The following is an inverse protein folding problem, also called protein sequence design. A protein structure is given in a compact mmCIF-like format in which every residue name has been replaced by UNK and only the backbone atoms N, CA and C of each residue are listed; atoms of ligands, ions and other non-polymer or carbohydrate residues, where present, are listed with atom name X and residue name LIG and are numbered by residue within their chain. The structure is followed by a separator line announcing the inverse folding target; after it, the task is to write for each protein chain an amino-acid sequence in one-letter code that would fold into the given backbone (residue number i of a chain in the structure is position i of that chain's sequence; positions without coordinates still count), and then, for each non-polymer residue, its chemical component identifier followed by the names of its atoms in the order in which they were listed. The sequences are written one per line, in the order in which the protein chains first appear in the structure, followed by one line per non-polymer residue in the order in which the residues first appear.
data_IF_006710513466
#
_entry.id   IF_006710513466
#
_cell.length_a   1.000
_cell.length_b   1.000
_cell.length_c   1.000
_cell.angle_alpha   90.00
_cell.angle_beta   90.00
_cell.angle_gamma   90.00
#
_symmetry.space_group_name_H-M   'P 1'
#
loop_
_entity.id
_entity.type
_entity.pdbx_description
1 polymer ?
#
# COMPACT_ATOMS: atom_id res chain seq x y z
N UNK A 1 -22.58 -1.53 17.17
CA UNK A 1 -21.46 -1.19 16.97
C UNK A 1 -20.32 -2.80 16.61
N UNK A 2 -19.90 -2.89 15.82
CA UNK A 2 -18.91 -4.04 15.16
C UNK A 2 -17.36 -4.30 16.06
N UNK A 3 -17.20 -4.69 16.60
CA UNK A 3 -15.77 -5.12 17.40
C UNK A 3 -15.00 -5.82 16.10
N UNK A 4 -14.07 -5.14 15.73
CA UNK A 4 -13.31 -5.93 14.73
C UNK A 4 -12.15 -6.50 15.64
N UNK A 5 -12.43 -8.00 16.00
CA UNK A 5 -10.98 -8.41 16.59
C UNK A 5 -10.10 -8.75 15.69
N UNK A 6 -9.08 -7.66 15.17
CA UNK A 6 -8.11 -8.19 14.51
C UNK A 6 -6.88 -8.85 15.60
N UNK A 7 -7.10 -10.19 14.48
CA UNK A 7 -5.91 -11.14 15.66
C UNK A 7 -4.75 -11.25 14.39
N UNK A 8 -3.61 -10.79 14.20
CA UNK A 8 -2.31 -10.81 13.59
C UNK A 8 -1.36 -11.54 13.53
N UNK A 9 -1.37 -12.84 12.65
CA UNK A 9 -0.51 -13.58 13.21
C UNK A 9 0.26 -13.36 12.58
N UNK A 10 1.81 -12.89 12.74
CA UNK A 10 3.60 -12.41 11.75
C UNK A 10 4.06 -14.24 12.07
N UNK A 11 4.00 -14.74 10.87
CA UNK A 11 5.07 -15.86 10.99
C UNK A 11 6.32 -15.15 10.72
N UNK A 12 7.28 -15.06 12.66
CA UNK A 12 8.45 -14.03 12.08
C UNK A 12 9.56 -15.51 12.09
N UNK A 13 9.90 -15.31 10.75
CA UNK A 13 10.89 -15.96 10.26
C UNK A 13 12.34 -14.84 10.24
N UNK A 14 13.19 -15.37 11.23
CA UNK A 14 14.47 -15.03 11.16
C UNK A 14 15.39 -14.94 10.26
N UNK A 15 15.39 -14.31 9.03
CA UNK A 15 16.40 -14.26 8.15
C UNK A 15 17.32 -13.43 7.93
N UNK A 16 18.45 -13.26 8.41
CA UNK A 16 19.70 -13.06 8.67
C UNK A 16 20.31 -12.72 6.86
N UNK A 17 20.44 -12.34 6.25
CA UNK A 17 21.11 -12.77 4.52
C UNK A 17 21.16 -11.29 4.08
N UNK A 18 22.30 -10.37 3.82
CA UNK A 18 23.10 -9.40 3.96
C UNK A 18 22.60 -9.74 1.89
N UNK A 19 22.11 -8.73 1.38
CA UNK A 19 21.89 -8.48 0.18
C UNK A 19 20.37 -8.41 -0.50
N UNK A 20 19.42 -7.95 0.03
CA UNK A 20 18.46 -8.30 0.43
C UNK A 20 17.60 -7.89 -1.35
N UNK A 21 16.71 -9.36 -1.37
CA UNK A 21 15.68 -9.37 -2.42
C UNK A 21 14.36 -8.73 -1.45
N UNK A 22 13.98 -7.78 -2.45
CA UNK A 22 12.59 -6.91 -1.43
C UNK A 22 11.55 -7.55 -0.82
N UNK A 23 11.24 -7.61 0.20
CA UNK A 23 10.45 -8.51 0.87
C UNK A 23 9.18 -7.03 1.40
N UNK A 24 7.76 -7.85 0.98
CA UNK A 24 6.98 -7.21 0.90
C UNK A 24 5.89 -8.61 2.33
N UNK A 25 5.10 -7.25 3.20
CA UNK A 25 3.53 -8.39 3.42
C UNK A 25 2.60 -8.25 2.19
N UNK A 26 2.12 -8.93 1.92
CA UNK A 26 0.92 -8.60 0.68
C UNK A 26 -0.10 -9.66 1.04
N UNK A 27 -1.22 -9.09 0.79
CA UNK A 27 -2.38 -10.07 0.89
C UNK A 27 -3.41 -9.53 0.09
N UNK A 28 -4.93 -10.65 -0.67
CA UNK A 28 -5.68 -10.04 -1.16
C UNK A 28 -6.89 -9.60 0.05
N UNK A 29 -7.82 -8.67 -0.73
CA UNK A 29 -9.15 -8.23 0.36
C UNK A 29 -9.92 -8.01 -0.95
N UNK A 30 -11.42 -8.21 -0.50
CA UNK A 30 -12.53 -7.54 -0.73
C UNK A 30 -13.26 -6.72 -0.31
N UNK A 31 -13.63 -5.66 -1.13
CA UNK A 31 -13.93 -4.34 -1.04
C UNK A 31 -15.81 -4.18 -1.16
N UNK A 32 -16.37 -3.71 0.00
CA UNK A 32 -17.94 -3.75 -0.34
C UNK A 32 -18.20 -3.15 -1.71
N UNK A 33 -18.94 -3.48 -2.21
CA UNK A 33 -20.17 -3.16 -3.46
C UNK A 33 -20.39 -1.68 -3.41
N UNK A 34 -19.71 -0.70 -3.89
CA UNK A 34 -20.16 0.50 -4.63
C UNK A 34 -18.83 1.32 -3.80
N UNK A 35 -17.82 0.56 -3.15
CA UNK A 35 -17.22 1.44 -2.03
C UNK A 35 -16.38 2.50 -2.43
N UNK A 36 -15.91 2.32 -4.23
CA UNK A 36 -15.37 3.18 -4.81
C UNK A 36 -16.29 4.47 -5.27
N UNK A 37 -17.37 4.59 -4.94
CA UNK A 37 -18.58 5.21 -5.87
C UNK A 37 -18.13 6.89 -5.21
N UNK A 38 -18.07 6.95 -3.41
CA UNK A 38 -17.76 8.08 -3.34
C UNK A 38 -16.39 8.16 -2.72
N UNK A 39 -15.95 7.74 -3.24
CA UNK A 39 -14.70 7.21 -2.58
C UNK A 39 -13.79 9.01 -2.93
N UNK A 40 -13.78 9.85 -3.81
CA UNK A 40 -13.10 10.98 -4.08
C UNK A 40 -14.12 11.47 -3.00
N UNK A 41 -15.38 11.69 -3.24
CA UNK A 41 -16.27 12.59 -2.11
C UNK A 41 -15.34 12.66 -0.64
N UNK A 42 -15.60 11.69 -0.28
CA UNK A 42 -14.63 11.43 1.34
C UNK A 42 -13.11 11.59 1.19
N UNK A 43 -12.93 11.62 0.45
CA UNK A 43 -11.18 11.53 0.30
C UNK A 43 -10.79 13.50 0.21
N UNK A 44 -11.66 14.09 -0.43
CA UNK A 44 -11.70 15.80 -0.18
C UNK A 44 -12.31 16.45 1.22
N UNK A 45 -13.01 14.98 1.76
CA UNK A 45 -13.79 15.68 2.85
C UNK A 45 -12.94 15.66 4.42
N UNK A 46 -11.81 14.75 4.13
CA UNK A 46 -10.84 14.16 4.85
C UNK A 46 -9.96 14.78 4.57
N UNK A 47 -9.57 15.84 3.64
CA UNK A 47 -8.26 16.58 2.98
C UNK A 47 -7.00 16.03 2.27
N UNK A 48 -7.66 14.50 2.11
CA UNK A 48 -6.77 14.01 1.44
C UNK A 48 -6.36 14.11 0.30
N UNK A 49 -4.60 14.51 0.17
CA UNK A 49 -4.20 15.02 -1.39
C UNK A 49 -4.78 14.09 -2.71
N UNK A 50 -5.35 14.12 -3.39
CA UNK A 50 -6.41 13.30 -4.43
C UNK A 50 -5.70 14.10 -6.11
N UNK A 51 -4.99 12.61 -6.53
CA UNK A 51 -5.16 13.03 -8.04
C UNK A 51 -6.61 11.92 -8.52
N UNK A 52 -7.37 12.46 -9.47
CA UNK A 52 -8.66 11.77 -9.70
C UNK A 52 -8.64 11.72 -11.93
N UNK A 53 -8.36 10.86 -11.97
CA UNK A 53 -8.61 10.72 -13.57
C UNK A 53 -10.12 11.25 -13.93
N UNK A 54 -10.45 11.78 -14.86
CA UNK A 54 -11.88 12.30 -15.39
C UNK A 54 -11.66 12.42 -17.02
N UNK A 55 -12.17 13.82 -17.20
CA UNK A 55 -11.54 14.35 -18.79
C UNK A 55 -10.09 14.57 -18.99
N UNK A 56 -9.02 14.17 -17.50
CA UNK A 56 -7.58 14.23 -17.78
C UNK A 56 -7.59 14.39 -15.88
N UNK A 57 -5.89 14.44 -15.99
CA UNK A 57 -5.54 14.58 -14.46
C UNK A 57 -6.38 15.60 -13.84
N UNK A 58 -6.79 15.87 -12.51
CA UNK A 58 -7.22 17.07 -11.83
C UNK A 58 -6.51 16.38 -10.52
N UNK A 59 -6.05 17.29 -9.70
CA UNK A 59 -5.39 17.18 -8.34
C UNK A 59 -5.78 17.93 -7.29
N UNK A 60 -6.28 17.25 -6.15
CA UNK A 60 -7.17 17.47 -4.94
C UNK A 60 -6.44 18.12 -3.89
N UNK A 61 -6.40 19.32 -3.47
CA UNK A 61 -5.18 19.35 -2.42
C UNK A 61 -3.70 19.99 -2.72
N UNK A 62 -3.62 19.53 -3.82
CA UNK A 62 -1.59 19.75 -4.59
C UNK A 62 -1.69 20.20 -5.54
N UNK A 63 -0.64 21.09 -6.39
CA UNK A 63 -0.67 21.36 -7.61
C UNK A 63 -0.42 20.96 -8.45
N UNK A 64 0.55 19.55 -8.28
CA UNK A 64 0.94 19.26 -9.03
C UNK A 64 1.16 17.21 -8.46
N UNK A 65 1.76 16.25 -9.59
CA UNK A 65 1.96 15.08 -8.60
C UNK A 65 3.36 14.72 -8.25
N UNK A 66 4.35 15.55 -8.00
CA UNK A 66 5.49 15.67 -7.57
C UNK A 66 4.86 16.06 -5.88
N UNK A 67 4.24 17.25 -5.55
CA UNK A 67 3.18 17.78 -4.76
C UNK A 67 2.64 16.38 -4.06
N UNK A 68 1.65 15.53 -4.83
CA UNK A 68 1.26 14.31 -4.24
C UNK A 68 1.84 13.35 -3.77
N UNK A 69 2.84 12.87 -4.63
CA UNK A 69 3.95 11.72 -4.10
C UNK A 69 4.73 12.33 -2.90
N UNK A 70 5.33 13.16 -2.72
CA UNK A 70 5.76 13.71 -1.66
C UNK A 70 4.68 13.75 -0.16
N UNK A 71 3.59 13.52 -0.40
CA UNK A 71 2.51 13.85 0.76
C UNK A 71 2.68 12.50 1.46
N UNK A 72 3.01 12.13 2.61
CA UNK A 72 2.61 11.19 3.66
C UNK A 72 1.68 10.45 3.22
N UNK A 73 0.63 11.05 2.87
CA UNK A 73 -0.69 10.19 2.61
C UNK A 73 -1.20 10.58 0.83
N UNK A 74 -1.70 9.79 0.01
CA UNK A 74 -2.56 10.33 -1.20
C UNK A 74 -3.25 9.22 -1.65
N UNK A 75 -3.76 9.77 -2.28
CA UNK A 75 -4.70 9.12 -3.29
C UNK A 75 -4.89 9.10 -4.56
N UNK A 76 -4.82 7.87 -5.50
CA UNK A 76 -5.08 7.73 -6.68
C UNK A 76 -6.38 7.35 -7.19
N UNK A 77 -6.83 7.91 -8.04
CA UNK A 77 -8.49 7.46 -8.36
C UNK A 77 -8.76 7.78 -9.88
N UNK A 78 -8.45 6.40 -10.28
CA UNK A 78 -8.97 6.16 -11.89
C UNK A 78 -9.68 5.49 -11.97
N UNK A 79 -11.16 5.65 -12.08
CA UNK A 79 -12.08 4.42 -11.84
C UNK A 79 -12.04 3.26 -12.91
N UNK A 80 -11.85 1.77 -13.30
CA UNK A 80 -12.50 1.45 -11.84
C UNK A 80 -10.97 1.22 -10.73
N UNK A 81 -10.24 1.65 -11.05
CA UNK A 81 -8.82 1.76 -10.30
C UNK A 81 -8.46 2.32 -9.58
N UNK A 82 -7.67 2.14 -8.23
CA UNK A 82 -7.32 3.57 -6.98
C UNK A 82 -5.76 2.60 -6.62
N UNK A 83 -5.63 3.72 -6.12
CA UNK A 83 -4.34 3.29 -5.13
C UNK A 83 -4.72 4.60 -3.90
N UNK A 84 -4.13 3.52 -2.75
CA UNK A 84 -3.93 4.88 -1.45
C UNK A 84 -2.80 4.53 -0.88
N UNK A 85 -1.97 5.20 -0.52
CA UNK A 85 -0.97 4.82 -0.05
C UNK A 85 -0.52 6.01 1.30
N UNK A 86 -0.37 5.03 2.31
CA UNK A 86 0.36 5.88 3.38
C UNK A 86 1.86 6.00 3.13
N UNK A 87 2.49 6.84 4.08
CA UNK A 87 4.06 6.80 4.20
C UNK A 87 4.14 6.66 5.54
N UNK A 88 4.66 6.21 6.83
CA UNK A 88 4.99 6.25 7.76
C UNK A 88 6.38 6.15 8.17
N UNK A 89 6.74 7.19 9.37
CA UNK A 89 7.97 6.38 9.76
C UNK A 89 9.04 5.11 9.54
N UNK A 90 7.98 4.03 9.91
CA UNK A 90 8.24 2.55 9.80
C UNK A 90 8.12 2.04 8.42
N UNK A 91 7.37 2.58 7.25
CA UNK A 91 7.36 2.20 6.14
C UNK A 91 5.96 2.83 5.47
N UNK A 92 5.72 1.92 4.26
CA UNK A 92 4.48 1.83 3.58
C UNK A 92 3.43 1.39 3.54
N UNK A 93 2.45 1.53 3.61
CA UNK A 93 1.06 0.95 3.58
C UNK A 93 0.41 1.43 2.00
N UNK A 94 0.11 0.36 1.49
CA UNK A 94 -0.84 0.59 -0.11
C UNK A 94 -1.72 -0.16 -0.21
N UNK A 95 -3.17 0.35 -0.01
CA UNK A 95 -4.36 -0.50 -0.97
C UNK A 95 -4.36 0.23 -2.06
N UNK A 96 -4.55 -1.04 -3.28
CA UNK A 96 -4.68 -0.54 -4.67
C UNK A 96 -5.83 -1.72 -5.28
N UNK A 97 -6.50 -1.21 -6.25
CA UNK A 97 -7.11 -2.16 -6.51
C UNK A 97 -8.22 -2.18 -7.89
N UNK A 98 -9.21 -3.01 -8.14
CA UNK A 98 -10.24 -2.49 -9.27
C UNK A 98 -11.32 -2.93 -8.67
N UNK A 99 -12.58 -2.09 -8.64
CA UNK A 99 -13.93 -2.38 -8.16
C UNK A 99 -13.68 -2.75 -6.84
N UNK A 100 -14.18 -4.12 -6.35
CA UNK A 100 -14.48 -4.61 -5.34
C UNK A 100 -13.07 -5.50 -5.13
N UNK A 101 -11.80 -5.88 -5.93
CA UNK A 101 -10.98 -6.56 -5.74
C UNK A 101 -9.79 -5.93 -5.35
N UNK A 102 -8.72 -5.96 -3.94
CA UNK A 102 -7.48 -4.64 -3.93
C UNK A 102 -6.97 -6.00 -3.08
N UNK A 103 -6.06 -5.38 -2.97
CA UNK A 103 -4.41 -6.10 -2.84
C UNK A 103 -3.77 -4.37 -1.38
N UNK A 104 -4.12 -5.08 -0.23
CA UNK A 104 -3.10 -4.69 1.02
C UNK A 104 -1.65 -5.13 0.53
N UNK A 105 -0.75 -3.99 0.27
CA UNK A 105 0.79 -4.47 0.47
C UNK A 105 1.24 -3.50 1.75
N UNK A 106 2.29 -4.04 2.07
CA UNK A 106 2.93 -3.35 3.66
C UNK A 106 4.64 -3.51 3.04
N UNK A 107 5.38 -3.08 3.33
CA UNK A 107 6.51 -2.66 2.85
C UNK A 107 7.74 -1.41 3.82
N UNK A 108 8.80 -1.82 4.44
CA UNK A 108 9.78 -0.60 4.52
C UNK A 108 10.74 -0.30 3.71
N UNK A 109 11.60 0.78 4.14
CA UNK A 109 12.73 0.97 3.91
C UNK A 109 13.80 -0.10 4.61
N UNK A 110 13.33 -0.58 5.36
CA UNK A 110 14.44 -1.64 6.08
C UNK A 110 14.13 -3.07 5.70
N UNK A 111 14.93 -3.62 6.70
CA UNK A 111 14.57 -5.96 6.00
C UNK A 111 13.54 -6.33 7.01
N UNK A 112 12.66 -5.21 7.59
CA UNK A 112 11.88 -5.90 9.18
C UNK A 112 10.88 -5.32 8.13
N UNK A 113 9.83 -6.71 8.08
CA UNK A 113 8.54 -7.03 7.88
C UNK A 113 7.33 -6.30 8.77
N UNK A 114 6.84 -5.20 8.95
CA UNK A 114 6.23 -4.83 9.76
C UNK A 114 4.74 -4.96 9.03
N UNK A 115 3.70 -4.88 10.25
CA UNK A 115 2.41 -4.67 9.77
C UNK A 115 1.97 -3.62 9.60
N UNK A 116 0.92 -3.14 8.81
CA UNK A 116 0.50 -2.12 8.90
C UNK A 116 -0.02 -1.43 9.67
N UNK A 117 0.22 -0.21 10.32
CA UNK A 117 -0.15 0.66 11.22
C UNK A 117 -1.96 0.44 11.64
N UNK A 118 -1.88 1.27 13.10
CA UNK A 118 -3.50 1.24 13.20
C UNK A 118 -4.09 2.26 12.22
N UNK A 119 -3.62 3.52 12.28
CA UNK A 119 -4.00 4.88 11.69
C UNK A 119 -4.59 3.99 9.61
N UNK A 120 -3.98 3.51 9.33
CA UNK A 120 -4.33 2.94 7.93
C UNK A 120 -5.58 2.64 8.18
N UNK A 121 -5.51 1.30 8.78
CA UNK A 121 -6.98 0.90 9.20
C UNK A 121 -8.21 2.43 9.60
N UNK A 122 -7.80 2.93 10.28
CA UNK A 122 -8.84 3.53 10.71
C UNK A 122 -9.13 4.49 9.34
N UNK A 123 -8.41 4.87 8.40
CA UNK A 123 -8.29 5.92 7.17
C UNK A 123 -8.60 4.68 6.15
N UNK A 124 -9.01 3.94 5.91
CA UNK A 124 -9.76 2.64 5.10
C UNK A 124 -11.23 3.14 5.65
N UNK A 125 -11.24 2.38 7.36
CA UNK A 125 -12.95 2.79 7.56
C UNK A 125 -13.28 3.98 7.32
N UNK A 126 -12.78 5.69 7.05
CA UNK A 126 -12.88 6.81 6.75
C UNK A 126 -13.59 6.96 5.52
N UNK A 127 -12.72 6.13 4.87
CA UNK A 127 -12.75 6.19 3.76
C UNK A 127 -14.14 5.61 3.09
N UNK A 128 -14.61 4.26 3.72
CA UNK A 128 -15.12 3.59 3.90
C UNK A 128 -14.56 2.20 2.38
N UNK A 129 -13.19 1.90 2.89
CA UNK A 129 -12.25 0.59 2.16
C UNK A 129 -12.83 -0.19 2.87
N UNK A 130 -12.65 -0.10 4.01
CA UNK A 130 -12.70 -1.78 4.84
C UNK A 130 -13.13 -2.46 4.15
N UNK A 131 -12.31 -3.61 4.52
CA UNK A 131 -12.43 -5.00 3.59
C UNK A 131 -13.35 -5.72 4.58
N UNK A 132 -14.05 -6.48 3.77
CA UNK A 132 -15.07 -7.59 4.50
C UNK A 132 -14.84 -8.69 5.21
N UNK A 133 -13.34 -8.87 4.90
CA UNK A 133 -12.97 -10.24 5.46
C UNK A 133 -12.75 -9.92 7.13
N UNK A 134 -13.19 -10.70 7.89
CA UNK A 134 -13.23 -10.56 9.84
C UNK A 134 -11.74 -10.46 10.02
N UNK A 135 -10.68 -11.41 9.06
CA UNK A 135 -9.27 -11.52 9.41
C UNK A 135 -8.43 -11.32 8.07
N UNK A 136 -7.36 -10.70 8.37
CA UNK A 136 -6.72 -10.10 6.92
C UNK A 136 -5.56 -10.89 7.51
N UNK A 137 -5.47 -11.89 7.04
CA UNK A 137 -3.75 -12.76 6.85
C UNK A 137 -2.50 -12.24 5.76
N UNK A 138 -1.94 -11.63 6.15
CA UNK A 138 -0.57 -10.99 5.42
C UNK A 138 0.31 -11.99 5.31
N UNK A 139 0.96 -12.34 3.89
CA UNK A 139 2.28 -13.42 3.43
C UNK A 139 3.52 -12.33 3.42
N UNK A 140 4.42 -13.24 3.20
CA UNK A 140 5.77 -13.01 2.94
C UNK A 140 5.58 -12.62 1.48
N UNK A 141 5.92 -11.66 0.52
CA UNK A 141 5.84 -12.20 -0.79
C UNK A 141 7.23 -11.57 -1.25
N UNK A 142 8.50 -12.06 -1.89
CA UNK A 142 9.85 -12.01 -2.25
C UNK A 142 9.54 -11.91 -3.96
N UNK A 143 9.98 -10.91 -4.43
CA UNK A 143 10.24 -9.81 -5.37
C UNK A 143 11.52 -10.64 -6.13
N UNK A 144 11.26 -11.36 -7.05
CA UNK A 144 12.34 -12.18 -8.02
C UNK A 144 13.45 -11.12 -8.45
N UNK A 145 14.29 -10.85 -8.64
CA UNK A 145 15.56 -9.73 -8.83
C UNK A 145 15.71 -10.43 -10.42
N UNK A 146 15.11 -9.00 -11.33
CA UNK A 146 15.09 -9.25 -12.79
C UNK A 146 16.55 -9.57 -13.53
N UNK A 147 17.75 -9.49 -12.32
CA UNK A 147 18.87 -9.70 -12.59
C UNK A 147 19.64 -10.77 -11.82
N UNK A 148 20.32 -11.94 -12.38
CA UNK A 148 21.09 -12.94 -11.28
C UNK A 148 22.19 -12.18 -10.24
N UNK A 149 22.49 -12.43 -9.05
CA UNK A 149 23.36 -11.76 -8.35
C UNK A 149 24.62 -11.13 -8.85
N UNK A 150 25.24 -10.36 -9.03
CA UNK A 150 26.88 -10.19 -8.98
C UNK A 150 27.51 -11.38 -8.44
N UNK A 151 28.19 -12.56 -8.90
CA UNK A 151 28.59 -13.10 -8.22
C UNK A 151 30.07 -12.52 -7.12
N UNK A 152 30.46 -12.96 -5.96
CA UNK A 152 31.33 -12.10 -5.08
C UNK A 152 32.62 -11.81 -5.73
N UNK A 153 32.85 -12.35 -6.83
CA UNK A 153 34.26 -13.12 -6.68
C UNK A 153 34.31 -11.93 -8.54
N UNK A 154 33.12 -11.29 -9.18
CA UNK A 154 32.93 -10.46 -10.26
C UNK A 154 33.77 -9.36 -10.14
N UNK A 155 35.11 -8.86 -10.24
CA UNK A 155 35.66 -7.96 -10.98
C UNK A 155 35.83 -7.60 -12.15
N UNK A 156 34.57 -6.56 -11.96
CA UNK A 156 34.30 -6.10 -13.64
C UNK A 156 35.39 -4.99 -13.36
N UNK A 157 36.07 -4.99 -14.52
CA UNK A 157 37.34 -4.22 -14.84
C UNK A 157 36.54 -2.72 -14.82
N UNK A 158 36.99 -1.95 -14.27
CA UNK A 158 36.57 0.05 -14.73
C UNK A 158 36.99 0.02 -15.66
N UNK A 159 35.86 0.25 -17.03
CA UNK A 159 36.13 0.87 -18.28
C UNK A 159 36.87 2.71 -17.79
#
# INVERSE_FOLDING_TARGET
MRVLALLLVVAAVPLASVGETPNYLRTEVTLAEGALQTLPARAQELGLPTLIWREGPEFLGVQSEEELLEADRFLIYDPPYFLLSVQTPSGRAVLRGQGTQAQLIVGGDTDILLPPPPEFFSLLDALGLTPQEETIELQVYQVPLKLPRVPEDSALDSV
#
